data_IF_150656841556
#
_entry.id   IF_150656841556
#
_cell.length_a   1.000
_cell.length_b   1.000
_cell.length_c   1.000
_cell.angle_alpha   90.00
_cell.angle_beta   90.00
_cell.angle_gamma   90.00
#
_symmetry.space_group_name_H-M   'P 1'
#
loop_
_entity.id
_entity.type
_entity.pdbx_description
1 polymer ?
#
# COMPACT_ATOMS: atom_id res chain seq x y z
N UNK A 1 11.87 16.66 -13.19
CA UNK A 1 11.30 15.21 -13.90
C UNK A 1 10.44 14.63 -12.74
N UNK A 2 9.03 13.82 -13.30
CA UNK A 2 8.93 12.96 -12.76
C UNK A 2 9.01 11.48 -12.61
N UNK A 3 9.23 10.62 -11.30
CA UNK A 3 9.77 9.32 -11.19
C UNK A 3 9.26 8.40 -12.11
N UNK A 4 7.76 8.93 -13.43
CA UNK A 4 7.77 8.00 -14.09
C UNK A 4 8.86 7.93 -14.74
N UNK A 5 9.30 9.49 -15.83
CA UNK A 5 10.18 9.38 -16.57
C UNK A 5 11.43 8.60 -16.71
N UNK A 6 11.27 9.41 -15.20
CA UNK A 6 13.28 8.78 -14.81
C UNK A 6 13.33 7.25 -14.74
N UNK A 7 12.37 6.70 -14.40
CA UNK A 7 12.23 5.10 -14.26
C UNK A 7 12.60 4.23 -16.10
N UNK A 8 11.87 5.18 -17.21
CA UNK A 8 11.37 4.89 -18.18
C UNK A 8 12.74 5.19 -18.63
N UNK A 9 13.80 6.16 -18.82
CA UNK A 9 14.75 6.57 -19.30
C UNK A 9 15.86 6.02 -18.92
N UNK A 10 16.31 5.74 -17.71
CA UNK A 10 17.04 5.19 -17.41
C UNK A 10 17.15 3.76 -16.92
N UNK A 11 16.64 3.15 -17.79
CA UNK A 11 16.03 1.19 -18.15
C UNK A 11 16.38 0.60 -16.72
N UNK A 12 15.93 1.22 -15.78
CA UNK A 12 15.71 0.59 -14.42
C UNK A 12 15.21 -1.06 -14.32
N UNK A 13 16.12 -1.85 -14.28
CA UNK A 13 15.27 -3.30 -13.60
C UNK A 13 14.57 -3.18 -12.91
N UNK A 14 13.58 -4.16 -12.99
CA UNK A 14 12.39 -4.43 -12.25
C UNK A 14 12.19 -3.98 -10.87
N UNK A 15 13.05 -4.86 -9.81
CA UNK A 15 13.12 -4.20 -8.70
C UNK A 15 13.12 -3.50 -8.07
N UNK A 16 14.22 -2.66 -8.43
CA UNK A 16 14.43 -1.25 -8.80
C UNK A 16 13.38 -0.11 -9.19
N UNK A 17 12.46 -0.31 -10.05
CA UNK A 17 12.00 0.42 -10.23
C UNK A 17 10.47 0.39 -9.25
N UNK A 18 10.38 -0.98 -8.99
CA UNK A 18 9.38 -1.40 -7.47
C UNK A 18 9.63 -0.69 -6.56
N UNK A 19 11.05 -0.36 -6.04
CA UNK A 19 11.18 0.56 -5.18
C UNK A 19 11.28 1.82 -5.03
N UNK A 20 11.34 2.78 -6.33
CA UNK A 20 11.15 4.14 -6.81
C UNK A 20 10.03 4.13 -6.72
N UNK A 21 8.98 3.58 -7.63
CA UNK A 21 7.30 3.45 -7.67
C UNK A 21 6.73 3.47 -6.38
N UNK A 22 7.11 2.71 -5.56
CA UNK A 22 6.60 2.19 -3.92
C UNK A 22 7.02 3.61 -3.00
N UNK A 23 8.20 4.12 -3.36
CA UNK A 23 8.08 5.28 -2.65
C UNK A 23 7.97 6.39 -3.04
N UNK A 24 7.59 6.25 -4.45
CA UNK A 24 7.17 7.68 -4.75
C UNK A 24 5.26 7.74 -4.06
N UNK A 25 4.84 6.17 -4.10
CA UNK A 25 3.42 6.23 -3.86
C UNK A 25 2.89 6.79 -2.34
N UNK A 26 4.18 5.92 -1.43
CA UNK A 26 4.29 6.41 0.07
C UNK A 26 4.46 7.88 0.10
N UNK A 27 5.54 8.66 -0.27
CA UNK A 27 5.56 10.29 -0.59
C UNK A 27 4.32 10.76 -0.73
N UNK A 28 3.56 10.51 -2.12
CA UNK A 28 2.56 10.95 -2.03
C UNK A 28 1.17 11.03 -0.98
N UNK A 29 1.01 9.74 -0.43
CA UNK A 29 0.58 9.39 0.87
C UNK A 29 0.34 10.22 1.71
N UNK A 30 1.59 10.41 1.81
CA UNK A 30 2.30 11.06 3.57
C UNK A 30 2.13 13.02 3.34
N UNK A 31 2.22 13.37 1.87
CA UNK A 31 1.94 14.53 1.16
C UNK A 31 0.73 14.81 1.80
N UNK A 32 -0.40 14.20 0.64
CA UNK A 32 -1.72 14.40 1.49
C UNK A 32 -1.93 14.47 2.31
N UNK A 33 -1.21 13.79 3.17
CA UNK A 33 -2.15 13.33 4.68
C UNK A 33 -1.36 14.96 5.49
N UNK A 34 -0.39 15.46 5.05
CA UNK A 34 0.10 16.66 5.81
C UNK A 34 -0.52 17.81 5.25
N UNK A 35 -0.91 18.09 4.39
CA UNK A 35 -1.72 19.07 3.30
C UNK A 35 -3.52 18.74 3.99
N UNK A 36 -3.56 17.85 4.19
CA UNK A 36 -5.62 17.83 4.58
C UNK A 36 -5.22 18.19 6.38
N UNK A 37 -4.25 17.97 6.69
CA UNK A 37 -4.15 18.05 8.01
C UNK A 37 -3.85 19.84 8.28
N UNK A 38 -3.01 20.42 7.58
CA UNK A 38 -2.43 21.70 7.51
C UNK A 38 -4.10 22.66 7.29
N UNK A 39 -4.87 22.09 6.45
CA UNK A 39 -5.74 22.58 5.53
C UNK A 39 -7.12 22.80 6.68
N UNK A 40 -6.89 21.68 7.24
CA UNK A 40 -8.06 21.57 8.34
C UNK A 40 -8.10 22.12 9.86
N UNK A 41 -6.48 22.58 9.82
CA UNK A 41 -6.29 23.63 11.28
C UNK A 41 -6.43 25.01 10.78
N UNK A 42 -6.11 25.24 9.69
CA UNK A 42 -6.72 26.83 9.21
C UNK A 42 -8.37 27.16 8.62
N UNK A 43 -8.59 26.35 8.88
CA UNK A 43 -10.13 26.29 8.57
C UNK A 43 -10.99 26.47 10.43
N UNK A 44 -10.31 25.45 11.01
CA UNK A 44 -10.97 25.95 12.70
C UNK A 44 -10.11 26.89 13.27
N UNK A 45 -9.16 27.21 13.51
CA UNK A 45 -8.62 28.95 13.56
C UNK A 45 -9.30 29.78 13.36
N UNK A 46 -9.51 29.76 11.98
CA UNK A 46 -10.61 30.65 10.76
C UNK A 46 -12.14 30.39 11.60
N UNK A 47 -12.73 30.02 11.82
CA UNK A 47 -13.85 29.33 12.60
C UNK A 47 -13.94 30.11 14.02
N UNK A 48 -12.75 29.91 14.83
CA UNK A 48 -12.43 30.23 16.18
C UNK A 48 -12.21 32.06 16.07
N UNK A 49 -11.93 32.30 15.16
CA UNK A 49 -11.64 34.20 14.92
C UNK A 49 -13.05 35.15 14.62
N UNK A 50 -13.90 34.27 14.11
CA UNK A 50 -15.21 34.66 13.85
C UNK A 50 -16.57 34.76 14.89
N UNK A 51 -15.90 33.85 15.96
CA UNK A 51 -17.19 33.85 17.22
C UNK A 51 -16.64 34.42 17.98
N UNK A 52 -17.91 35.49 18.77
CA UNK A 52 -17.61 36.54 19.50
C UNK A 52 -17.18 35.54 21.06
N UNK A 53 -16.69 36.07 21.76
CA UNK A 53 -16.70 34.95 23.06
C UNK A 53 -17.63 35.61 23.65
N UNK A 54 -18.23 34.78 24.13
CA UNK A 54 -19.69 34.91 24.82
C UNK A 54 -18.98 34.83 26.26
N UNK A 55 -20.26 35.45 27.02
CA UNK A 55 -19.65 36.03 28.19
C UNK A 55 -20.00 34.90 29.46
N UNK A 56 -18.41 34.70 29.84
CA UNK A 56 -18.95 33.84 30.42
C UNK A 56 -19.57 34.36 31.67
N UNK A 57 -20.51 33.49 32.42
CA UNK A 57 -21.15 33.78 33.58
C UNK A 57 -20.40 33.56 34.94
N UNK A 58 -19.82 34.62 35.40
CA UNK A 58 -19.36 35.14 37.05
C UNK A 58 -20.70 34.76 37.92
N UNK A 59 -20.06 33.73 38.69
CA UNK A 59 -21.22 33.40 40.08
C UNK A 59 -19.79 34.20 40.19
N UNK A 60 -20.80 35.03 41.82
CA UNK A 60 -20.53 35.10 42.76
C UNK A 60 -18.97 35.15 43.44
N UNK A 61 -18.44 35.43 43.91
CA UNK A 61 -18.00 36.00 46.06
C UNK A 61 -16.62 36.45 45.88
N UNK A 62 -16.66 38.27 46.66
CA UNK A 62 -15.62 38.49 47.61
C UNK A 62 -14.85 39.26 47.73
N UNK A 63 -14.92 40.75 47.99
CA UNK A 63 -13.61 41.56 48.16
C UNK A 63 -12.26 41.47 48.17
N UNK A 64 -12.58 42.98 48.04
CA UNK A 64 -10.91 44.08 47.93
C UNK A 64 -9.38 43.54 47.80
N UNK A 65 -8.98 43.93 46.91
CA UNK A 65 -7.89 45.08 47.41
C UNK A 65 -6.55 45.79 45.81
N UNK A 66 -6.51 46.51 46.29
CA UNK A 66 -5.29 47.10 44.81
C UNK A 66 -4.40 47.22 44.86
N UNK A 67 -3.75 46.42 44.02
CA UNK A 67 -2.21 46.06 43.37
C UNK A 67 -2.47 46.92 41.96
N UNK A 68 -1.76 48.14 41.44
CA UNK A 68 -1.23 48.44 40.16
C UNK A 68 -0.03 47.68 40.30
N UNK A 69 0.23 46.62 39.56
CA UNK A 69 1.29 46.26 38.85
C UNK A 69 1.55 46.54 37.21
N UNK A 70 2.35 47.66 36.49
CA UNK A 70 2.65 47.88 35.55
C UNK A 70 2.95 46.79 34.90
N UNK A 71 2.50 45.97 34.01
CA UNK A 71 3.25 44.81 32.84
C UNK A 71 2.52 45.03 31.72
N UNK A 72 3.52 46.16 30.77
CA UNK A 72 3.79 46.15 29.60
C UNK A 72 3.40 44.51 28.66
N UNK A 73 2.29 44.63 28.57
CA UNK A 73 1.86 43.51 27.62
C UNK A 73 2.20 43.65 26.48
N UNK A 74 3.73 43.75 25.63
CA UNK A 74 4.01 43.45 24.43
C UNK A 74 3.10 42.67 23.95
N UNK A 75 2.09 43.05 23.28
CA UNK A 75 1.40 41.79 22.37
C UNK A 75 1.86 41.17 21.39
N UNK A 76 2.72 40.75 21.83
CA UNK A 76 3.18 38.77 21.12
C UNK A 76 1.77 38.16 20.38
N UNK A 77 1.32 38.72 19.55
CA UNK A 77 0.57 37.55 18.53
C UNK A 77 1.05 36.44 18.53
N UNK A 78 0.98 35.27 19.48
CA UNK A 78 2.03 33.83 18.96
C UNK A 78 1.11 33.82 17.62
N UNK A 79 2.17 33.90 16.23
CA UNK A 79 1.87 33.24 15.50
C UNK A 79 1.65 32.24 15.56
N UNK A 80 0.40 31.42 15.85
CA UNK A 80 0.50 30.01 16.07
C UNK A 80 1.24 29.30 15.07
N UNK A 81 1.81 28.53 15.47
CA UNK A 81 3.01 27.94 15.29
C UNK A 81 2.77 26.87 14.42
N UNK A 82 2.76 27.02 12.79
CA UNK A 82 2.97 26.19 11.72
C UNK A 82 3.94 24.64 12.01
N UNK A 83 3.43 24.10 11.42
CA UNK A 83 3.80 22.45 11.73
C UNK A 83 5.92 22.45 11.64
N UNK A 84 6.57 22.80 12.55
CA UNK A 84 8.06 22.69 12.81
C UNK A 84 8.43 21.86 11.37
N UNK A 85 9.20 22.10 10.31
CA UNK A 85 9.77 21.53 9.46
C UNK A 85 10.32 20.22 10.02
N UNK A 86 10.84 19.95 11.31
CA UNK A 86 11.47 19.01 11.68
C UNK A 86 10.41 17.63 12.19
N UNK A 87 9.41 18.23 12.45
CA UNK A 87 8.36 17.15 12.61
C UNK A 87 7.62 16.53 11.35
N UNK A 88 7.43 17.56 9.93
CA UNK A 88 7.21 16.99 8.98
C UNK A 88 8.41 15.99 8.63
N UNK A 89 9.56 16.57 8.60
CA UNK A 89 10.59 15.74 8.61
C UNK A 89 10.88 13.76 9.20
N UNK A 90 10.57 14.22 10.27
CA UNK A 90 10.38 13.01 11.05
C UNK A 90 8.79 11.80 10.98
N UNK A 91 7.44 12.59 10.59
CA UNK A 91 6.77 12.31 9.97
C UNK A 91 6.66 11.47 8.53
N UNK A 92 8.05 12.15 7.38
CA UNK A 92 8.63 11.11 6.24
C UNK A 92 9.29 10.27 6.89
N UNK A 93 9.42 9.78 7.56
CA UNK A 93 10.25 8.80 8.18
C UNK A 93 9.38 8.01 8.67
N UNK A 94 8.67 8.61 9.85
CA UNK A 94 7.70 7.60 10.40
C UNK A 94 6.83 6.11 9.68
N UNK A 95 7.15 5.19 10.45
CA UNK A 95 5.64 3.81 9.55
C UNK A 95 4.53 4.22 9.43
N UNK A 96 4.24 5.29 9.19
CA UNK A 96 2.49 5.59 9.79
C UNK A 96 2.39 6.76 8.27
N UNK A 97 1.32 6.63 7.41
CA UNK A 97 0.81 7.25 6.40
C UNK A 97 -0.43 8.25 6.79
N UNK A 98 -0.66 8.33 8.47
CA UNK A 98 -1.59 9.45 9.04
C UNK A 98 -0.94 10.36 9.71
N UNK A 99 -1.18 11.59 9.44
CA UNK A 99 -0.06 12.59 9.97
C UNK A 99 -0.60 13.38 11.72
N UNK A 100 0.37 13.51 12.36
CA UNK A 100 -0.06 13.71 13.54
C UNK A 100 0.93 14.71 14.17
N UNK A 101 0.93 15.69 14.95
CA UNK A 101 1.80 16.83 15.31
C UNK A 101 2.96 15.94 16.64
N UNK A 102 2.05 15.25 16.96
CA UNK A 102 2.77 14.38 18.78
C UNK A 102 2.33 12.65 18.64
N UNK A 103 3.87 12.07 18.53
CA UNK A 103 3.77 10.67 18.22
C UNK A 103 3.89 10.11 19.39
N UNK A 104 3.33 8.72 19.81
CA UNK A 104 4.19 8.02 20.92
C UNK A 104 5.51 7.85 21.26
N UNK A 105 6.18 8.17 21.70
CA UNK A 105 7.61 7.60 21.46
C UNK A 105 8.18 6.89 22.63
N UNK A 106 9.45 5.64 22.01
CA UNK A 106 9.93 5.04 23.16
C UNK A 106 11.42 6.18 23.37
N UNK A 107 11.24 5.59 25.06
CA UNK A 107 12.39 6.24 25.69
C UNK A 107 14.02 5.72 24.94
N UNK A 108 14.29 4.53 24.71
CA UNK A 108 15.66 4.47 24.45
C UNK A 108 15.43 3.91 22.92
N UNK A 109 16.36 3.46 21.96
CA UNK A 109 16.29 2.55 21.10
C UNK A 109 17.19 1.33 21.26
N UNK A 110 16.37 0.18 21.64
CA UNK A 110 17.27 -0.86 21.66
C UNK A 110 17.98 -1.67 20.12
N UNK A 111 18.87 -1.63 19.86
CA UNK A 111 19.71 -1.48 18.78
C UNK A 111 19.85 -3.04 18.43
N UNK A 112 20.02 -3.96 19.61
CA UNK A 112 19.45 -5.82 19.24
C UNK A 112 18.62 -6.28 18.71
N UNK A 113 17.47 -5.61 18.98
CA UNK A 113 15.49 -5.55 18.06
C UNK A 113 16.13 -4.67 16.74
N UNK A 114 16.88 -3.49 16.60
CA UNK A 114 16.82 -3.04 15.34
C UNK A 114 17.87 -4.21 14.29
N UNK A 115 19.12 -4.70 14.68
CA UNK A 115 19.65 -5.66 13.93
C UNK A 115 19.57 -6.69 13.89
N UNK A 116 18.38 -7.47 14.55
CA UNK A 116 18.22 -8.47 14.65
C UNK A 116 16.68 -8.59 13.39
N UNK A 117 15.93 -7.43 13.32
CA UNK A 117 14.76 -7.46 12.35
C UNK A 117 15.59 -6.83 11.05
N UNK A 118 16.49 -6.54 11.46
CA UNK A 118 17.45 -6.32 9.29
C UNK A 118 17.79 -7.64 9.25
N UNK A 119 18.62 -8.40 9.63
CA UNK A 119 18.97 -9.42 9.79
C UNK A 119 17.80 -10.46 9.49
N UNK A 120 16.38 -10.83 9.85
CA UNK A 120 15.80 -11.45 9.07
C UNK A 120 14.83 -11.03 7.80
N UNK A 121 14.82 -9.80 8.06
CA UNK A 121 14.58 -9.10 6.62
C UNK A 121 15.65 -9.56 5.31
N UNK A 122 16.82 -9.38 5.38
CA UNK A 122 17.90 -10.24 4.56
C UNK A 122 18.00 -11.62 4.32
N UNK A 123 17.28 -12.40 5.58
CA UNK A 123 16.95 -13.96 5.14
C UNK A 123 15.97 -14.34 4.68
N UNK A 124 15.12 -13.12 4.77
CA UNK A 124 13.64 -12.88 4.26
C UNK A 124 13.61 -13.13 2.09
N UNK A 125 14.54 -12.04 2.27
CA UNK A 125 15.12 -11.43 0.85
C UNK A 125 15.48 -12.95 -0.03
N UNK A 126 16.54 -13.50 1.08
CA UNK A 126 17.31 -14.63 0.10
C UNK A 126 16.38 -15.84 -0.31
N UNK A 127 15.15 -15.56 0.87
CA UNK A 127 14.66 -17.01 0.83
C UNK A 127 13.71 -16.96 -0.74
N UNK A 128 13.36 -15.60 -0.23
CA UNK A 128 12.12 -15.23 -1.76
C UNK A 128 12.89 -15.57 -2.85
N UNK A 129 13.62 -14.83 -3.18
CA UNK A 129 14.76 -14.81 -4.08
C UNK A 129 15.17 -16.79 -4.64
N UNK A 130 15.31 -17.95 -3.46
CA UNK A 130 15.25 -19.02 -3.53
C UNK A 130 13.99 -19.47 -4.31
N UNK A 131 12.85 -19.17 -3.70
CA UNK A 131 11.25 -19.77 -4.22
C UNK A 131 11.17 -19.25 -5.67
N UNK A 132 11.51 -17.66 -5.89
CA UNK A 132 11.36 -17.30 -7.23
C UNK A 132 12.15 -17.94 -8.15
N UNK A 133 13.69 -18.52 -7.77
CA UNK A 133 14.47 -19.12 -8.77
C UNK A 133 14.11 -20.55 -9.19
N UNK A 134 13.35 -21.71 -8.80
CA UNK A 134 12.94 -22.34 -8.25
C UNK A 134 11.36 -22.73 -8.67
N UNK A 135 10.95 -22.00 -8.59
CA UNK A 135 9.26 -22.35 -8.66
C UNK A 135 8.62 -21.56 -9.82
N UNK A 136 9.25 -20.04 -10.09
CA UNK A 136 8.81 -19.30 -11.10
C UNK A 136 9.64 -19.08 -12.08
N UNK A 137 11.21 -18.56 -12.22
CA UNK A 137 11.75 -18.62 -13.15
C UNK A 137 12.25 -20.16 -13.83
N UNK A 138 12.85 -21.12 -13.21
CA UNK A 138 13.00 -22.12 -13.99
C UNK A 138 12.13 -23.31 -14.88
N UNK A 139 10.43 -23.24 -14.41
CA UNK A 139 9.47 -23.72 -15.15
C UNK A 139 9.06 -22.63 -16.20
N UNK A 140 8.77 -21.22 -15.79
CA UNK A 140 8.65 -20.41 -17.17
C UNK A 140 9.56 -19.87 -18.15
N UNK A 141 10.87 -20.22 -17.74
CA UNK A 141 11.86 -19.86 -18.77
C UNK A 141 11.82 -20.30 -20.31
N UNK A 142 10.74 -22.05 -20.49
CA UNK A 142 10.48 -21.81 -21.73
C UNK A 142 9.42 -21.71 -22.38
N UNK A 143 8.34 -21.10 -21.57
CA UNK A 143 7.18 -20.25 -22.06
C UNK A 143 7.55 -19.36 -23.49
N UNK A 144 7.11 -19.58 -24.50
CA UNK A 144 7.29 -19.19 -25.79
C UNK A 144 8.60 -19.33 -26.87
N UNK A 145 8.79 -20.46 -25.89
CA UNK A 145 9.70 -21.13 -27.40
C UNK A 145 9.16 -22.38 -27.55
N UNK A 146 8.04 -22.92 -26.99
CA UNK A 146 7.27 -24.33 -27.68
C UNK A 146 6.12 -23.97 -27.80
N UNK A 147 5.41 -24.59 -28.52
CA UNK A 147 3.93 -25.26 -28.72
C UNK A 147 2.80 -24.41 -27.54
N UNK A 148 1.80 -23.94 -28.71
CA UNK A 148 0.97 -23.01 -28.18
C UNK A 148 0.10 -23.72 -26.64
N UNK A 149 0.10 -22.77 -25.96
CA UNK A 149 0.14 -22.81 -24.25
C UNK A 149 -1.47 -24.06 -24.01
N UNK A 150 -1.80 -24.53 -24.31
CA UNK A 150 -2.97 -24.95 -23.80
C UNK A 150 -3.71 -24.80 -22.38
N UNK A 151 -4.96 -24.68 -22.40
CA UNK A 151 -5.66 -24.62 -21.01
C UNK A 151 -5.14 -25.56 -20.11
N UNK A 152 -5.32 -27.09 -20.32
CA UNK A 152 -4.69 -28.01 -19.47
C UNK A 152 -3.78 -27.98 -18.90
N UNK A 153 -2.45 -27.59 -19.59
CA UNK A 153 -1.11 -26.86 -19.32
C UNK A 153 -1.08 -25.45 -18.10
N UNK A 154 -1.98 -24.64 -18.50
CA UNK A 154 -2.46 -23.56 -17.55
C UNK A 154 -3.20 -23.92 -16.16
N UNK A 155 -3.92 -24.43 -16.18
CA UNK A 155 -4.25 -25.15 -14.82
C UNK A 155 -3.12 -25.73 -13.94
N UNK A 156 -2.41 -26.75 -14.64
CA UNK A 156 -1.28 -27.62 -13.76
C UNK A 156 -0.53 -26.57 -13.69
N UNK A 157 0.05 -25.46 -14.28
CA UNK A 157 0.96 -24.60 -13.88
C UNK A 157 0.54 -23.82 -12.30
N UNK A 158 -0.74 -23.18 -13.32
CA UNK A 158 -1.17 -22.14 -12.21
C UNK A 158 -1.77 -23.07 -10.75
N UNK A 159 -1.85 -24.19 -10.67
CA UNK A 159 -2.22 -25.09 -9.67
C UNK A 159 -0.43 -25.18 -8.54
N UNK A 160 0.13 -25.62 -9.57
CA UNK A 160 1.41 -25.47 -9.03
C UNK A 160 2.14 -24.26 -8.32
N UNK A 161 1.76 -22.91 -8.97
CA UNK A 161 1.98 -21.76 -8.53
C UNK A 161 1.55 -21.51 -7.54
N UNK A 162 0.30 -22.13 -6.72
CA UNK A 162 -0.91 -21.68 -5.35
C UNK A 162 0.25 -21.82 -4.34
N UNK A 163 0.90 -22.79 -3.93
CA UNK A 163 1.65 -23.19 -2.78
C UNK A 163 2.77 -21.91 -2.93
N UNK A 164 4.29 -21.77 -4.03
CA UNK A 164 5.30 -20.49 -4.05
C UNK A 164 4.92 -19.57 -3.86
N UNK A 165 3.46 -18.92 -4.12
CA UNK A 165 2.69 -17.62 -4.20
C UNK A 165 2.10 -17.93 -2.94
N UNK A 166 1.62 -18.31 -2.24
CA UNK A 166 1.16 -17.98 -0.57
C UNK A 166 2.50 -18.22 0.13
N UNK A 167 3.36 -19.03 -0.47
CA UNK A 167 4.37 -18.93 0.73
C UNK A 167 4.91 -16.99 0.59
N UNK A 168 5.45 -17.15 -0.67
CA UNK A 168 5.86 -15.73 -1.11
C UNK A 168 4.94 -14.72 -0.30
N UNK A 169 3.57 -14.77 -0.34
CA UNK A 169 2.97 -13.83 -0.03
C UNK A 169 3.09 -13.41 1.90
N UNK A 170 3.20 -14.90 2.26
CA UNK A 170 3.50 -14.71 3.95
C UNK A 170 5.20 -14.01 4.17
N UNK A 171 5.98 -14.46 3.19
CA UNK A 171 7.60 -14.16 3.30
C UNK A 171 7.44 -12.62 3.07
N UNK A 172 7.04 -11.95 2.06
CA UNK A 172 6.54 -10.28 2.05
C UNK A 172 6.06 -9.64 2.92
N UNK A 173 4.67 -10.14 3.58
CA UNK A 173 4.33 -9.52 4.72
C UNK A 173 5.21 -9.76 5.83
N UNK A 174 5.61 -10.87 6.32
CA UNK A 174 6.72 -10.59 7.53
C UNK A 174 7.73 -9.93 7.30
N UNK A 175 8.47 -10.03 6.28
CA UNK A 175 9.62 -9.07 5.99
C UNK A 175 9.39 -7.41 6.08
N UNK A 176 8.26 -7.18 5.48
CA UNK A 176 8.22 -5.56 5.05
C UNK A 176 7.03 -5.19 6.48
N UNK A 177 6.20 -6.01 6.64
CA UNK A 177 5.08 -5.34 7.59
C UNK A 177 5.58 -5.01 8.81
N UNK A 178 5.93 -6.67 9.36
CA UNK A 178 6.85 -6.84 10.72
C UNK A 178 7.82 -6.48 10.70
N UNK A 179 9.11 -7.09 10.35
CA UNK A 179 10.27 -7.00 10.39
C UNK A 179 11.09 -5.50 9.69
N UNK A 180 10.83 -4.96 8.75
CA UNK A 180 11.41 -4.06 8.15
C UNK A 180 10.39 -2.76 8.85
N UNK A 181 9.23 -2.56 8.98
CA UNK A 181 8.58 -1.25 9.79
C UNK A 181 9.25 -1.53 11.14
N UNK A 182 8.97 -2.61 11.81
CA UNK A 182 9.68 -2.75 13.25
C UNK A 182 11.24 -1.90 13.48
N UNK A 183 12.18 -2.70 12.32
CA UNK A 183 13.58 -1.93 12.16
C UNK A 183 13.14 -0.14 12.38
N UNK A 184 12.22 0.17 11.41
CA UNK A 184 12.58 1.70 11.35
C UNK A 184 11.32 2.39 12.84
N UNK A 185 10.42 1.79 13.26
CA UNK A 185 10.29 2.60 14.08
C UNK A 185 10.97 2.38 14.70
N UNK A 186 11.39 1.31 15.81
CA UNK A 186 12.78 1.40 16.66
C UNK A 186 13.63 2.54 16.47
N UNK A 187 14.27 2.46 15.16
CA UNK A 187 15.25 3.22 14.89
C UNK A 187 14.98 4.83 15.14
N UNK A 188 13.30 5.42 14.72
CA UNK A 188 12.77 6.38 14.69
C UNK A 188 12.24 6.67 16.55
N UNK A 189 11.97 5.87 17.10
CA UNK A 189 11.75 5.90 18.16
C UNK A 189 9.96 5.86 18.22
N UNK A 190 9.57 5.52 17.15
CA UNK A 190 8.17 5.23 16.79
C UNK A 190 7.00 4.22 17.84
N UNK A 191 6.18 4.81 18.71
CA UNK A 191 5.86 3.58 20.13
C UNK A 191 4.32 3.46 19.52
N UNK A 192 3.72 3.60 18.36
CA UNK A 192 2.56 3.42 17.57
C UNK A 192 3.09 2.20 16.99
N UNK A 193 3.38 0.70 17.20
CA UNK A 193 3.83 -0.53 16.27
C UNK A 193 2.91 -1.39 15.75
N UNK A 194 1.16 -0.82 16.14
CA UNK A 194 0.48 -1.45 15.24
C UNK A 194 -0.03 -1.62 13.49
N UNK A 195 0.70 -1.94 13.31
CA UNK A 195 1.08 -2.11 11.51
C UNK A 195 0.11 -3.35 10.84
N UNK A 196 -0.15 -4.03 11.86
CA UNK A 196 -1.59 -5.06 11.81
C UNK A 196 -2.05 -5.72 12.74
N UNK A 197 -3.09 -6.52 12.44
CA UNK A 197 -3.94 -7.22 13.18
C UNK A 197 -3.92 -8.81 13.25
N UNK A 198 -4.17 -9.64 13.79
CA UNK A 198 -4.65 -11.06 13.75
C UNK A 198 -5.41 -11.28 12.20
N UNK A 199 -4.99 -10.71 10.76
CA UNK A 199 -5.83 -10.88 9.71
C UNK A 199 -6.27 -12.39 9.41
N UNK A 200 -4.98 -13.40 9.90
CA UNK A 200 -5.10 -14.86 10.03
C UNK A 200 -5.92 -15.25 10.28
N UNK A 201 -6.96 -14.77 11.33
CA UNK A 201 -7.81 -14.93 12.21
C UNK A 201 -9.50 -14.76 11.45
N UNK A 202 -9.09 -14.27 10.29
CA UNK A 202 -10.46 -13.36 9.69
C UNK A 202 -11.48 -14.60 9.16
N UNK A 203 -12.65 -14.60 9.57
CA UNK A 203 -13.79 -15.28 8.84
C UNK A 203 -14.57 -14.83 7.40
N UNK A 204 -13.78 -13.52 7.40
CA UNK A 204 -15.01 -12.18 6.37
C UNK A 204 -13.32 -11.65 6.08
N UNK A 205 -13.78 -11.21 4.43
CA UNK A 205 -12.49 -10.27 3.72
C UNK A 205 -12.66 -9.13 4.33
N UNK A 206 -14.36 -8.65 4.81
CA UNK A 206 -14.32 -7.42 5.13
C UNK A 206 -12.90 -7.27 6.32
N UNK A 207 -13.09 -8.12 7.24
CA UNK A 207 -12.17 -8.31 8.47
C UNK A 207 -10.47 -8.21 7.83
N UNK A 208 -10.36 -9.17 7.20
CA UNK A 208 -8.32 -9.16 6.17
C UNK A 208 -8.93 -7.68 5.72
N UNK A 209 -9.39 -7.01 5.18
CA UNK A 209 -9.25 -5.70 4.48
C UNK A 209 -8.53 -4.96 5.80
N UNK A 210 -9.59 -5.15 6.65
CA UNK A 210 -8.70 -3.73 7.48
C UNK A 210 -8.15 -4.53 8.63
N UNK A 211 -7.52 -5.41 8.90
CA UNK A 211 -6.35 -5.58 9.55
C UNK A 211 -5.25 -6.57 9.23
N UNK A 212 -5.10 -6.62 8.14
CA UNK A 212 -3.50 -6.99 6.74
C UNK A 212 -2.72 -5.62 6.70
N UNK A 213 -2.44 -4.76 6.66
CA UNK A 213 -2.00 -3.94 6.76
C UNK A 213 -2.48 -2.53 7.11
N UNK A 214 -2.38 -1.98 8.49
CA UNK A 214 -3.50 -0.74 9.10
C UNK A 214 -3.36 0.31 8.88
N UNK A 215 -1.69 0.15 8.26
CA UNK A 215 -1.25 1.79 8.01
C UNK A 215 -1.54 2.29 6.77
N UNK A 216 -1.76 1.44 5.44
CA UNK A 216 -2.88 1.72 4.57
C UNK A 216 -4.07 1.99 4.80
N UNK A 217 -4.86 1.08 5.50
CA UNK A 217 -6.34 0.92 5.41
C UNK A 217 -6.56 2.20 6.09
N UNK A 218 -5.71 2.80 7.22
CA UNK A 218 -6.23 3.64 7.87
C UNK A 218 -6.16 5.39 7.52
N UNK A 219 -4.76 5.01 6.49
CA UNK A 219 -4.69 6.75 5.68
C UNK A 219 -6.19 6.33 4.12
N UNK A 220 -6.49 5.52 3.75
CA UNK A 220 -7.96 4.82 3.17
C UNK A 220 -9.29 5.02 3.80
N UNK A 221 -9.24 4.65 4.88
CA UNK A 221 -10.51 5.08 5.27
C UNK A 221 -10.35 6.87 6.55
N UNK A 222 -9.39 7.27 6.43
CA UNK A 222 -9.35 9.14 7.61
C UNK A 222 -9.64 9.74 5.87
N UNK A 223 -8.66 9.39 5.04
CA UNK A 223 -8.57 10.57 4.10
C UNK A 223 -9.51 10.27 2.83
N UNK A 224 -9.87 9.24 2.49
CA UNK A 224 -10.61 9.34 1.09
C UNK A 224 -11.97 8.30 1.59
N UNK A 225 -12.09 6.89 2.32
CA UNK A 225 -13.98 6.95 2.75
C UNK A 225 -14.40 8.40 3.45
N UNK A 226 -14.05 8.82 4.60
CA UNK A 226 -14.59 9.44 5.40
C UNK A 226 -14.89 11.01 4.44
N UNK A 227 -13.56 11.44 4.12
CA UNK A 227 -13.62 12.69 2.87
C UNK A 227 -15.07 12.32 1.92
N UNK A 228 -14.81 11.29 1.30
CA UNK A 228 -16.19 11.13 0.28
C UNK A 228 -17.30 10.89 0.64
N UNK A 229 -17.91 10.20 2.48
CA UNK A 229 -18.69 10.13 3.13
C UNK A 229 -19.24 12.01 3.47
N UNK A 230 -18.62 12.82 3.12
CA UNK A 230 -18.94 13.97 3.71
C UNK A 230 -18.78 14.91 2.27
N UNK A 231 -18.68 14.51 1.88
CA UNK A 231 -18.81 15.23 -0.03
C UNK A 231 -20.49 15.08 0.10
N UNK A 232 -20.83 13.51 -0.27
CA UNK A 232 -21.50 12.82 -0.76
C UNK A 232 -22.98 12.83 0.23
N UNK A 233 -22.41 12.67 1.36
CA UNK A 233 -23.48 12.40 2.53
C UNK A 233 -23.40 11.19 3.11
N UNK A 234 -24.47 10.98 4.38
CA UNK A 234 -23.52 9.92 4.90
C UNK A 234 -24.51 8.51 4.96
N UNK A 235 -25.49 8.80 3.47
CA UNK A 235 -25.91 7.68 2.98
C UNK A 235 -25.34 6.72 2.26
N UNK A 236 -24.26 6.96 1.69
CA UNK A 236 -23.62 5.87 0.26
C UNK A 236 -22.53 5.41 0.62
N UNK A 237 -22.55 4.70 1.34
CA UNK A 237 -21.79 3.92 2.23
C UNK A 237 -21.15 3.14 1.04
N UNK A 238 -21.77 2.60 0.49
CA UNK A 238 -21.34 1.68 -0.39
C UNK A 238 -20.91 2.40 -1.56
N UNK A 239 -21.08 3.39 -2.17
CA UNK A 239 -20.04 4.66 -3.03
C UNK A 239 -19.01 4.78 -2.22
N UNK A 240 -18.63 5.14 -1.03
CA UNK A 240 -17.36 5.40 -0.49
C UNK A 240 -16.67 4.10 -0.72
N UNK A 241 -16.83 2.78 -0.27
CA UNK A 241 -16.34 1.47 -0.39
C UNK A 241 -15.71 1.55 -1.39
N UNK A 242 -16.59 1.34 -2.32
CA UNK A 242 -16.39 1.72 -3.61
C UNK A 242 -15.29 2.29 -4.72
N UNK A 243 -15.12 3.48 -3.87
CA UNK A 243 -14.55 4.59 -4.70
C UNK A 243 -12.41 4.27 -3.88
N UNK A 244 -12.87 3.78 -2.43
CA UNK A 244 -11.64 3.33 -1.89
C UNK A 244 -10.90 1.77 -2.46
N UNK A 245 -12.02 1.09 -2.75
CA UNK A 245 -11.14 -0.12 -3.58
C UNK A 245 -10.95 0.11 -4.81
N UNK A 246 -11.69 0.51 -6.06
CA UNK A 246 -11.14 1.06 -7.21
C UNK A 246 -9.60 1.90 -7.47
N UNK A 247 -9.55 2.94 -6.37
CA UNK A 247 -8.27 3.28 -5.86
C UNK A 247 -7.07 2.31 -5.75
N UNK A 248 -7.53 1.75 -4.68
CA UNK A 248 -6.44 0.98 -4.20
C UNK A 248 -5.99 0.14 -5.25
N UNK A 249 -7.04 -0.67 -5.72
CA UNK A 249 -6.60 -1.22 -6.96
C UNK A 249 -5.85 -1.35 -7.94
N UNK A 250 -6.60 0.43 -8.27
CA UNK A 250 -5.90 1.30 -9.41
C UNK A 250 -4.35 1.33 -8.92
N UNK A 251 -3.84 1.97 -7.84
CA UNK A 251 -2.48 2.23 -7.14
C UNK A 251 -1.85 0.69 -7.51
N UNK A 252 -2.09 -0.45 -6.72
CA UNK A 252 -1.36 -1.75 -7.22
C UNK A 252 -1.36 -1.89 -9.08
N UNK A 253 -2.05 -1.50 -9.08
CA UNK A 253 -1.63 -1.93 -10.77
C UNK A 253 -0.88 -1.14 -11.65
N UNK A 254 -0.88 0.13 -10.88
CA UNK A 254 0.53 1.16 -10.94
C UNK A 254 1.16 0.61 -10.49
N UNK A 255 1.38 0.00 -9.38
CA UNK A 255 3.11 -0.11 -9.30
C UNK A 255 3.20 -1.75 -9.79
N UNK A 256 2.71 -2.35 -10.43
CA UNK A 256 3.21 -3.63 -11.00
C UNK A 256 3.47 -3.30 -12.53
N UNK A 257 2.41 -2.68 -13.27
CA UNK A 257 2.82 -1.39 -14.51
C UNK A 257 4.07 -1.31 -14.47
N UNK A 258 4.45 -0.11 -13.92
CA UNK A 258 5.66 0.85 -13.69
C UNK A 258 7.02 -0.06 -13.66
N UNK A 259 6.80 -1.32 -12.40
CA UNK A 259 8.11 -2.40 -12.22
C UNK A 259 7.88 -3.36 -13.23
N UNK A 260 7.06 -3.91 -13.98
CA UNK A 260 7.16 -4.82 -15.04
C UNK A 260 7.46 -4.26 -16.33
N UNK A 261 6.74 -3.20 -16.48
CA UNK A 261 6.48 -2.46 -18.00
C UNK A 261 5.61 -2.52 -18.89
N UNK A 262 4.79 -3.59 -18.44
CA UNK A 262 3.78 -4.05 -19.26
C UNK A 262 2.14 -3.35 -18.66
N UNK A 263 1.31 -3.86 -19.41
CA UNK A 263 -0.38 -3.50 -18.39
C UNK A 263 -0.92 -4.55 -18.36
N UNK A 264 -0.75 -5.54 -17.56
CA UNK A 264 -1.64 -6.78 -17.73
C UNK A 264 -2.64 -6.47 -16.72
N UNK A 265 -4.05 -6.05 -16.22
CA UNK A 265 -4.67 -5.62 -15.63
C UNK A 265 -5.38 -7.14 -14.28
N UNK A 266 -4.71 -7.73 -14.27
CA UNK A 266 -5.31 -9.02 -13.52
C UNK A 266 -5.68 -8.82 -12.05
N UNK A 267 -4.23 -8.51 -11.68
CA UNK A 267 -4.64 -7.60 -9.93
C UNK A 267 -5.69 -6.88 -9.64
N UNK A 268 -5.93 -5.51 -10.86
CA UNK A 268 -7.29 -5.05 -10.76
C UNK A 268 -8.02 -6.02 -11.29
N UNK A 269 -8.78 -6.67 -11.95
CA UNK A 269 -9.70 -7.46 -11.72
C UNK A 269 -9.87 -8.35 -10.52
N UNK A 270 -8.68 -8.82 -10.14
CA UNK A 270 -8.58 -9.96 -8.63
C UNK A 270 -9.41 -8.60 -7.44
N UNK A 271 -8.40 -7.76 -7.52
CA UNK A 271 -8.91 -6.79 -6.06
C UNK A 271 -10.39 -6.68 -6.54
N UNK A 272 -10.43 -5.43 -7.78
CA UNK A 272 -11.89 -4.69 -7.78
C UNK A 272 -13.37 -5.43 -8.23
N UNK A 273 -12.97 -6.71 -8.60
CA UNK A 273 -14.04 -7.92 -9.19
C UNK A 273 -14.08 -9.05 -7.89
N UNK A 274 -13.45 -9.62 -7.78
CA UNK A 274 -13.47 -10.76 -7.23
C UNK A 274 -13.04 -10.37 -5.59
N UNK A 275 -12.46 -9.50 -5.13
CA UNK A 275 -12.12 -8.91 -3.89
C UNK A 275 -13.75 -7.96 -3.15
N UNK A 276 -14.16 -7.52 -4.24
CA UNK A 276 -15.12 -6.43 -4.01
C UNK A 276 -16.28 -7.36 -3.58
N UNK A 277 -16.17 -8.55 -4.69
CA UNK A 277 -17.67 -9.01 -4.31
C UNK A 277 -17.94 -9.71 -2.99
N UNK A 278 -16.40 -10.27 -2.41
CA UNK A 278 -16.20 -11.07 -1.79
C UNK A 278 -16.26 -10.36 0.02
N UNK A 279 -15.93 -9.41 -0.31
CA UNK A 279 -15.89 -7.95 0.60
C UNK A 279 -17.67 -7.61 1.62
N UNK A 280 -18.42 -7.94 0.90
CA UNK A 280 -19.91 -8.20 1.17
C UNK A 280 -20.34 -9.63 1.26
N UNK A 281 -19.96 -10.10 1.07
CA UNK A 281 -20.26 -11.68 1.47
C UNK A 281 -19.57 -12.06 3.12
N UNK A 282 -20.72 -11.95 4.06
CA UNK A 282 -20.56 -12.46 5.48
C UNK A 282 -20.32 -14.00 5.39
N UNK A 283 -19.62 -14.41 6.40
CA UNK A 283 -19.30 -15.73 6.44
C UNK A 283 -18.53 -15.86 8.34
N UNK A 284 -19.44 -16.64 9.17
CA UNK A 284 -19.49 -17.06 10.39
C UNK A 284 -18.23 -18.51 10.85
N UNK A 285 -17.67 -18.76 11.77
CA UNK A 285 -17.19 -19.43 11.98
C UNK A 285 -15.70 -19.96 11.00
N UNK A 286 -15.05 -21.42 11.51
CA UNK A 286 -14.15 -22.05 11.55
C UNK A 286 -13.78 -21.85 9.80
N UNK A 287 -14.68 -22.73 8.91
CA UNK A 287 -14.84 -22.92 7.76
C UNK A 287 -14.87 -21.52 6.88
N UNK A 288 -15.40 -20.88 7.04
CA UNK A 288 -14.59 -19.64 6.37
C UNK A 288 -13.21 -18.41 6.39
N UNK A 289 -12.61 -18.96 7.67
CA UNK A 289 -11.15 -18.91 7.97
C UNK A 289 -10.52 -20.14 6.49
N UNK A 290 -10.87 -20.93 6.56
CA UNK A 290 -10.09 -21.95 5.75
C UNK A 290 -10.60 -21.78 4.23
N UNK A 291 -11.49 -21.39 4.17
CA UNK A 291 -11.85 -20.61 2.52
C UNK A 291 -10.56 -19.59 2.23
N UNK A 292 -10.67 -18.62 3.45
CA UNK A 292 -10.22 -17.31 2.97
C UNK A 292 -8.93 -17.80 2.84
N UNK A 293 -8.44 -18.53 3.81
CA UNK A 293 -7.13 -19.27 3.14
C UNK A 293 -6.66 -19.67 2.25
N UNK A 294 -7.34 -20.21 1.29
CA UNK A 294 -7.24 -21.02 -0.14
C UNK A 294 -7.49 -20.13 -0.63
N UNK A 295 -8.36 -19.07 -0.95
CA UNK A 295 -8.80 -18.04 -1.73
C UNK A 295 -7.41 -17.12 -1.87
N UNK A 296 -6.70 -16.64 -0.44
CA UNK A 296 -5.57 -16.07 -1.25
C UNK A 296 -4.33 -16.93 -1.19
N UNK A 297 -3.98 -18.23 -1.06
CA UNK A 297 -3.13 -18.77 -1.66
C UNK A 297 -3.06 -18.76 -3.66
N UNK A 298 -4.73 -19.30 -3.52
CA UNK A 298 -4.96 -19.31 -5.20
C UNK A 298 -4.81 -18.05 -5.89
N UNK A 299 -5.32 -16.67 -4.76
CA UNK A 299 -5.05 -15.51 -5.37
C UNK A 299 -3.46 -15.02 -5.90
N UNK A 300 -2.72 -15.17 -5.09
CA UNK A 300 -1.30 -15.28 -5.09
C UNK A 300 -0.34 -16.21 -6.05
N UNK A 301 -1.18 -17.21 -5.76
CA UNK A 301 -0.18 -18.15 -7.34
C UNK A 301 -0.43 -17.89 -8.45
N UNK A 302 -2.03 -17.53 -8.43
CA UNK A 302 -3.01 -17.11 -9.98
C UNK A 302 -1.68 -15.47 -10.39
N UNK A 303 -1.29 -14.70 -9.27
CA UNK A 303 -1.02 -13.42 -9.85
C UNK A 303 0.08 -13.83 -10.31
N UNK A 304 1.35 -14.72 -9.24
CA UNK A 304 2.56 -14.94 -9.35
C UNK A 304 2.40 -15.18 -11.32
N UNK A 305 1.85 -16.67 -11.47
CA UNK A 305 1.92 -17.20 -12.60
C UNK A 305 1.73 -16.67 -13.47
N UNK A 306 0.62 -15.99 -13.76
CA UNK A 306 0.03 -14.66 -15.28
C UNK A 306 1.20 -13.88 -15.02
N UNK A 307 1.73 -13.33 -14.05
CA UNK A 307 2.71 -11.97 -14.89
C UNK A 307 4.02 -12.61 -15.32
N UNK A 308 4.32 -13.74 -14.65
CA UNK A 308 5.57 -14.88 -14.93
C UNK A 308 5.49 -15.09 -16.10
N UNK A 309 4.25 -15.26 -16.40
CA UNK A 309 3.80 -16.04 -18.20
C UNK A 309 3.84 -14.86 -19.06
N UNK A 310 3.32 -13.77 -18.28
CA UNK A 310 3.28 -12.45 -19.85
C UNK A 310 4.78 -12.09 -19.66
N UNK A 311 5.74 -11.81 -18.22
CA UNK A 311 7.07 -11.65 -18.79
C UNK A 311 7.98 -12.36 -18.95
N UNK A 312 7.70 -13.58 -19.62
CA UNK A 312 8.64 -14.45 -19.88
C UNK A 312 8.29 -14.78 -21.52
N UNK A 313 6.91 -14.21 -21.92
CA UNK A 313 6.20 -14.43 -23.16
C UNK A 313 6.89 -12.80 -24.10
N UNK A 314 7.18 -12.25 -23.66
CA UNK A 314 7.58 -10.51 -24.21
C UNK A 314 8.83 -11.07 -24.46
N UNK A 315 9.60 -11.68 -23.28
CA UNK A 315 10.83 -12.01 -23.65
C UNK A 315 11.10 -13.14 -24.99
N UNK A 316 10.25 -13.99 -25.08
CA UNK A 316 10.14 -15.00 -25.82
C UNK A 316 9.85 -14.75 -27.67
N UNK A 317 9.21 -14.33 -27.21
CA UNK A 317 8.28 -13.90 -28.69
C UNK A 317 8.44 -12.38 -29.43
N UNK A 318 8.46 -12.43 -30.85
CA UNK A 318 8.79 -10.70 -31.40
C UNK A 318 7.59 -10.32 -30.80
N UNK A 319 7.71 -8.99 -31.19
CA UNK A 319 6.19 -8.13 -30.84
C UNK A 319 5.21 -8.04 -31.81
N UNK A 320 4.03 -8.30 -30.88
CA UNK A 320 2.64 -8.46 -31.52
C UNK A 320 2.67 -6.93 -32.41
N UNK A 321 2.36 -5.87 -32.54
CA UNK A 321 2.34 -4.73 -32.76
C UNK A 321 3.58 -3.69 -32.72
N UNK A 322 3.55 -2.74 -33.38
CA UNK A 322 4.61 -1.48 -33.67
C UNK A 322 4.04 -0.71 -32.56
N UNK A 323 4.98 0.47 -31.93
CA UNK A 323 4.96 1.25 -30.81
C UNK A 323 4.16 1.10 -29.69
N UNK A 324 3.69 2.71 -28.74
CA UNK A 324 2.66 2.14 -27.84
C UNK A 324 1.64 1.12 -27.11
N UNK A 325 0.87 0.44 -28.56
CA UNK A 325 0.01 -0.76 -28.17
C UNK A 325 0.84 -1.89 -27.44
N UNK A 326 1.73 -1.98 -28.13
CA UNK A 326 2.45 -3.25 -27.45
C UNK A 326 2.32 -3.41 -26.36
N UNK A 327 2.34 -2.09 -25.61
CA UNK A 327 2.48 -1.90 -23.94
C UNK A 327 1.13 -2.98 -23.53
N UNK A 328 -0.02 -2.21 -24.07
CA UNK A 328 -1.08 -2.83 -23.65
C UNK A 328 -1.86 -3.96 -23.64
N UNK A 329 -0.97 -4.94 -24.84
CA UNK A 329 -1.16 -6.34 -25.64
C UNK A 329 -0.57 -7.60 -24.66
N UNK A 330 -1.59 -8.48 -24.44
CA UNK A 330 -1.16 -9.82 -23.86
C UNK A 330 -0.27 -10.93 -24.61
N UNK A 331 0.98 -10.74 -24.53
CA UNK A 331 1.71 -11.51 -25.13
C UNK A 331 1.60 -12.85 -24.92
N UNK A 332 1.14 -13.61 -23.79
CA UNK A 332 0.41 -14.82 -22.91
C UNK A 332 -0.36 -15.35 -23.98
N UNK A 333 -1.34 -14.46 -24.73
CA UNK A 333 -2.37 -14.79 -25.96
C UNK A 333 -2.36 -14.88 -27.29
N UNK A 334 -1.06 -13.52 -27.29
CA UNK A 334 -0.96 -13.37 -28.81
C UNK A 334 -0.06 -14.05 -29.59
N UNK A 335 1.05 -13.83 -28.66
CA UNK A 335 2.66 -15.26 -29.30
C UNK A 335 2.27 -15.70 -30.06
N UNK A 336 3.00 -15.62 -31.40
CA UNK A 336 2.73 -16.41 -32.77
C UNK A 336 3.07 -17.80 -32.63
N UNK A 337 2.48 -18.40 -33.00
CA UNK A 337 2.38 -20.26 -32.52
C UNK A 337 3.60 -19.82 -34.01
N UNK A 338 4.85 -20.05 -34.10
CA UNK A 338 5.75 -20.22 -35.17
C UNK A 338 5.30 -21.99 -35.68
N UNK A 339 4.68 -21.65 -36.61
CA UNK A 339 5.04 -22.48 -38.05
C UNK A 339 6.10 -22.88 -38.42
N UNK A 340 7.20 -23.59 -37.76
CA UNK A 340 8.58 -23.68 -38.43
C UNK A 340 7.83 -24.52 -39.51
N UNK A 341 7.06 -23.67 -40.82
CA UNK A 341 7.66 -24.13 -42.18
C UNK A 341 9.23 -23.95 -42.37
N UNK A 342 9.87 -25.09 -42.21
CA UNK A 342 11.00 -25.30 -42.96
C UNK A 342 11.23 -24.70 -44.45
N UNK A 343 11.67 -23.48 -44.59
CA UNK A 343 12.70 -23.28 -45.87
C UNK A 343 14.17 -22.46 -45.23
N UNK A 344 15.02 -23.53 -45.57
CA UNK A 344 16.29 -23.37 -46.43
C UNK A 344 16.95 -24.47 -46.15
#
# INVERSE_FOLDING_TARGET
>A
MTSFRFTIICDLPPASTAIVTGEQVRLVMKSHAFVRYAIGRIFEEGQDESTPPSPTTTVTAGINNHHYVNQSNSCVIEMEEFPNFSRYLYFLLAPTLVYREKYPRTRSIRWYFVFSNFLQVIVCFIFSYYIFMRFCFLPFSQLGKLKKFSFKKYILTSTACTLPGGLLMLIAFYSFLHSWLNAFAEMLRFGDRLFYKDWWNATTFSVWYRTWNVIVHDWLYTYIYRDIQFLIGKHSRTLAATAVFWLSAGVHEYILMMSLRYCLPVLFLFFSVGGYVLFFVQGSGRGWNVVIWILLFIGWGQMICLYSMEWYARKNCPPVMDGYLNFFMPHIILCPSTNHTGHV
#
